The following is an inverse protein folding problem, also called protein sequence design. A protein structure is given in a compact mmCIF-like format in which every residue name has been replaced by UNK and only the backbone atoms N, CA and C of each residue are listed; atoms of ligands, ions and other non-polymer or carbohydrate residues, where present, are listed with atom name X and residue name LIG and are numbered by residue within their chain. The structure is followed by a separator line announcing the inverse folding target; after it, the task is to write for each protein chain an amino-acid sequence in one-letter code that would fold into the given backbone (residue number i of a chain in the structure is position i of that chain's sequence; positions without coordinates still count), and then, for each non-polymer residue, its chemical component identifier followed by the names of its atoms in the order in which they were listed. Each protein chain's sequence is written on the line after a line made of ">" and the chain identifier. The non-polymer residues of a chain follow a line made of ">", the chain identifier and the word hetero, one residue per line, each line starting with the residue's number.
data_IF_468381942600
#
_entry.id   IF_468381942600
#
_cell.length_a   1.000
_cell.length_b   1.000
_cell.length_c   1.000
_cell.angle_alpha   90.00
_cell.angle_beta   90.00
_cell.angle_gamma   90.00
#
_symmetry.space_group_name_H-M   'P 1'
#
loop_
_entity.id
_entity.type
_entity.pdbx_description
1 polymer ?
#
# COMPACT_ATOMS: atom_id res chain seq x y z
N UNK A 1 23.19 -43.94 -31.73
CA UNK A 1 24.56 -44.56 -31.90
C UNK A 1 24.65 -45.39 -31.04
N UNK A 2 25.20 -46.64 -30.62
CA UNK A 2 25.70 -47.47 -29.54
C UNK A 2 26.97 -47.14 -30.09
N UNK A 3 28.19 -47.17 -29.37
CA UNK A 3 29.50 -46.27 -29.44
C UNK A 3 30.08 -48.07 -30.34
N UNK A 4 30.87 -47.53 -31.25
CA UNK A 4 31.33 -49.56 -32.07
C UNK A 4 32.21 -49.42 -30.80
N UNK A 5 32.06 -50.06 -30.65
CA UNK A 5 33.41 -51.37 -30.46
C UNK A 5 34.74 -51.58 -30.73
N UNK A 6 34.87 -51.31 -31.80
CA UNK A 6 35.78 -50.82 -32.78
C UNK A 6 36.59 -49.50 -33.42
N UNK A 7 38.16 -49.48 -32.79
CA UNK A 7 38.58 -47.89 -33.45
C UNK A 7 38.78 -47.82 -34.57
N UNK A 8 38.75 -46.23 -34.74
CA UNK A 8 38.88 -46.06 -36.65
C UNK A 8 40.04 -46.98 -37.32
N UNK A 9 40.61 -46.96 -36.40
CA UNK A 9 42.22 -47.75 -37.26
C UNK A 9 41.90 -49.44 -37.51
N UNK A 10 41.45 -49.99 -36.00
CA UNK A 10 40.77 -51.11 -36.65
C UNK A 10 40.08 -51.35 -37.92
N UNK A 11 38.80 -50.53 -37.71
CA UNK A 11 37.88 -50.59 -38.78
C UNK A 11 38.73 -50.52 -40.25
N UNK A 12 39.54 -49.59 -40.72
CA UNK A 12 40.56 -49.78 -41.40
C UNK A 12 40.90 -50.34 -41.79
N UNK A 13 41.62 -51.15 -40.96
CA UNK A 13 42.37 -52.45 -41.17
C UNK A 13 41.68 -53.51 -41.85
N UNK A 14 40.46 -53.75 -40.56
CA UNK A 14 39.68 -54.82 -41.53
C UNK A 14 38.94 -54.37 -42.63
N UNK A 15 39.25 -53.30 -43.28
CA UNK A 15 38.50 -53.18 -44.90
C UNK A 15 39.02 -53.40 -46.07
N UNK A 16 40.69 -53.41 -45.04
CA UNK A 16 42.28 -53.16 -46.48
C UNK A 16 41.97 -54.84 -46.11
N UNK A 17 41.94 -55.83 -45.45
CA UNK A 17 42.01 -57.12 -45.40
C UNK A 17 40.87 -57.38 -46.59
N UNK A 18 40.01 -57.06 -46.59
CA UNK A 18 38.75 -57.19 -47.06
C UNK A 18 38.79 -56.76 -48.92
N UNK A 19 39.73 -55.65 -49.00
CA UNK A 19 40.16 -54.90 -50.45
C UNK A 19 41.44 -55.94 -51.15
N UNK A 20 42.16 -56.32 -49.80
CA UNK A 20 43.27 -57.18 -50.64
C UNK A 20 42.96 -59.11 -50.84
N UNK A 21 41.84 -59.27 -50.76
CA UNK A 21 40.94 -60.24 -51.47
C UNK A 21 40.26 -61.03 -50.36
N UNK A 22 40.56 -61.35 -48.95
CA UNK A 22 40.00 -62.28 -47.95
C UNK A 22 38.42 -62.35 -48.12
N UNK A 23 38.09 -63.80 -47.76
CA UNK A 23 36.30 -63.28 -47.96
C UNK A 23 35.22 -62.79 -46.62
N UNK A 24 34.43 -62.68 -46.92
CA UNK A 24 34.01 -61.72 -45.72
C UNK A 24 33.27 -63.17 -44.42
N UNK A 25 33.59 -64.07 -44.46
CA UNK A 25 33.45 -65.37 -44.08
C UNK A 25 34.44 -65.35 -42.98
N UNK A 26 36.00 -65.35 -43.86
CA UNK A 26 37.15 -65.31 -42.96
C UNK A 26 37.47 -64.07 -41.96
N UNK A 27 36.78 -63.02 -42.44
CA UNK A 27 36.81 -61.56 -41.66
C UNK A 27 36.07 -61.76 -40.49
N UNK A 28 35.06 -61.97 -41.05
CA UNK A 28 34.05 -62.27 -39.44
C UNK A 28 34.28 -63.32 -38.59
N UNK A 29 35.46 -64.58 -39.23
CA UNK A 29 36.10 -65.12 -37.67
C UNK A 29 37.45 -64.90 -37.14
N UNK A 30 37.97 -64.10 -37.91
CA UNK A 30 39.61 -63.21 -37.38
C UNK A 30 38.94 -62.16 -36.59
N UNK A 31 37.84 -61.38 -36.93
CA UNK A 31 37.71 -60.30 -36.35
C UNK A 31 36.72 -60.15 -35.61
N UNK A 32 36.22 -60.61 -35.73
CA UNK A 32 34.86 -60.74 -34.77
C UNK A 32 33.49 -59.70 -34.88
N UNK A 33 33.28 -59.23 -36.42
CA UNK A 33 32.68 -58.64 -37.02
C UNK A 33 31.56 -59.19 -37.81
N UNK A 34 30.40 -58.82 -37.61
CA UNK A 34 28.56 -59.61 -38.07
C UNK A 34 29.14 -59.09 -39.67
N UNK A 35 29.03 -59.89 -40.47
CA UNK A 35 28.85 -59.58 -42.08
C UNK A 35 28.29 -58.46 -42.32
N UNK A 36 26.97 -58.14 -41.28
CA UNK A 36 26.09 -57.14 -41.68
C UNK A 36 26.94 -55.48 -41.47
N UNK A 37 27.55 -55.64 -40.17
CA UNK A 37 28.45 -54.47 -40.16
C UNK A 37 29.65 -54.28 -40.95
N UNK A 38 30.01 -54.96 -41.19
CA UNK A 38 31.51 -55.01 -42.45
C UNK A 38 30.55 -54.58 -43.92
N UNK A 39 29.94 -54.80 -43.80
CA UNK A 39 29.22 -54.21 -45.65
C UNK A 39 28.88 -52.83 -45.49
N UNK A 40 28.25 -52.54 -43.61
CA UNK A 40 27.89 -51.21 -43.95
C UNK A 40 28.97 -50.40 -43.58
N UNK A 41 29.73 -50.82 -43.23
CA UNK A 41 31.42 -49.85 -42.92
C UNK A 41 32.15 -49.93 -44.43
N UNK A 42 31.76 -50.57 -44.91
CA UNK A 42 32.53 -50.87 -46.41
C UNK A 42 31.17 -49.84 -47.81
N UNK A 43 30.25 -49.36 -47.02
CA UNK A 43 29.42 -48.30 -48.01
C UNK A 43 29.44 -46.99 -47.50
N UNK A 44 30.11 -47.13 -46.04
CA UNK A 44 30.41 -45.84 -45.30
C UNK A 44 31.76 -45.10 -45.44
N UNK A 45 32.52 -46.42 -45.42
CA UNK A 45 34.03 -46.06 -45.31
C UNK A 45 34.91 -46.26 -46.52
N UNK A 46 34.64 -47.45 -47.72
CA UNK A 46 35.50 -47.79 -48.20
C UNK A 46 36.05 -47.06 -49.10
N UNK A 47 37.66 -47.51 -49.46
CA UNK A 47 38.34 -46.44 -49.90
C UNK A 47 39.05 -45.59 -48.96
N UNK A 48 38.64 -45.42 -47.80
CA UNK A 48 39.07 -44.03 -46.93
C UNK A 48 40.27 -44.71 -45.70
N UNK A 49 41.38 -43.89 -45.63
CA UNK A 49 42.55 -44.19 -45.09
C UNK A 49 42.62 -44.10 -43.94
N UNK A 50 42.96 -44.93 -42.78
CA UNK A 50 42.79 -44.85 -40.94
C UNK A 50 42.57 -43.24 -40.09
N UNK A 51 43.55 -42.60 -41.25
CA UNK A 51 43.51 -40.93 -40.66
C UNK A 51 42.23 -40.09 -41.06
N UNK A 52 41.84 -40.38 -42.50
CA UNK A 52 40.60 -39.54 -42.87
C UNK A 52 39.03 -40.45 -42.26
N UNK A 53 39.19 -41.53 -41.98
CA UNK A 53 38.31 -42.50 -40.84
C UNK A 53 38.34 -41.96 -39.27
N UNK A 54 39.33 -41.24 -39.16
CA UNK A 54 39.53 -40.61 -37.65
C UNK A 54 39.25 -39.50 -37.95
N UNK A 55 39.06 -38.83 -39.16
CA UNK A 55 38.58 -37.14 -39.15
C UNK A 55 36.71 -36.99 -39.21
N UNK A 56 36.26 -38.06 -39.92
CA UNK A 56 34.84 -38.38 -39.81
C UNK A 56 34.66 -38.58 -38.97
N UNK A 57 34.69 -39.70 -38.21
CA UNK A 57 34.16 -39.94 -36.82
C UNK A 57 34.32 -38.41 -35.83
N UNK A 58 35.35 -37.30 -35.67
CA UNK A 58 35.38 -36.33 -35.07
C UNK A 58 34.72 -35.91 -35.58
N UNK A 59 34.11 -35.16 -37.05
CA UNK A 59 33.19 -34.63 -36.92
C UNK A 59 31.32 -35.39 -37.19
N UNK A 60 31.45 -36.33 -37.11
CA UNK A 60 30.12 -36.90 -36.44
C UNK A 60 29.90 -36.63 -34.95
N UNK A 61 30.93 -36.92 -34.14
CA UNK A 61 30.92 -36.66 -32.59
C UNK A 61 30.38 -34.64 -32.58
N UNK A 62 31.53 -33.68 -33.14
CA UNK A 62 30.71 -32.88 -33.12
C UNK A 62 29.74 -32.08 -33.71
N UNK A 63 29.31 -32.96 -34.61
CA UNK A 63 27.89 -32.63 -35.39
C UNK A 63 26.76 -33.05 -34.33
N UNK A 64 26.90 -34.29 -33.59
CA UNK A 64 26.28 -34.76 -33.00
C UNK A 64 26.39 -34.04 -31.19
N UNK A 65 26.96 -33.08 -30.77
CA UNK A 65 27.36 -32.03 -29.92
C UNK A 65 26.84 -31.10 -30.39
N UNK A 66 26.76 -30.57 -31.41
CA UNK A 66 26.16 -29.04 -31.75
C UNK A 66 24.38 -29.23 -31.86
N UNK A 67 24.21 -30.81 -32.62
CA UNK A 67 22.91 -30.83 -33.00
C UNK A 67 22.10 -30.98 -30.99
N UNK A 68 23.03 -31.27 -30.42
CA UNK A 68 22.45 -31.15 -28.75
C UNK A 68 22.41 -30.11 -27.74
N UNK A 69 23.52 -29.05 -28.63
CA UNK A 69 23.51 -28.08 -27.78
C UNK A 69 21.79 -27.05 -29.11
N UNK A 70 22.17 -26.85 -30.00
CA UNK A 70 21.01 -26.56 -30.81
C UNK A 70 19.93 -25.63 -30.77
N UNK A 71 19.42 -26.87 -30.15
CA UNK A 71 17.67 -26.51 -29.55
C UNK A 71 17.95 -25.25 -27.95
N UNK A 72 18.78 -25.44 -27.44
CA UNK A 72 19.13 -24.32 -26.18
C UNK A 72 19.64 -23.26 -26.93
N UNK A 73 20.12 -23.28 -27.89
CA UNK A 73 20.40 -21.87 -28.98
C UNK A 73 19.81 -21.29 -29.09
N UNK A 74 19.17 -21.84 -30.00
CA UNK A 74 17.64 -21.45 -31.03
C UNK A 74 16.92 -20.83 -30.41
N UNK A 75 16.46 -21.03 -29.04
CA UNK A 75 15.88 -20.81 -27.83
C UNK A 75 16.17 -19.46 -27.27
N UNK A 76 17.44 -19.82 -27.06
CA UNK A 76 18.28 -18.73 -26.38
C UNK A 76 17.71 -17.30 -27.05
N UNK A 77 17.70 -17.34 -28.79
CA UNK A 77 18.18 -16.39 -29.51
C UNK A 77 16.10 -15.78 -30.14
N UNK A 78 15.48 -17.09 -29.73
CA UNK A 78 13.67 -16.18 -29.82
C UNK A 78 13.29 -15.80 -28.91
N UNK A 79 13.78 -15.88 -27.81
CA UNK A 79 13.68 -14.82 -26.15
C UNK A 79 13.73 -13.66 -26.86
N UNK A 80 12.68 -12.74 -26.93
CA UNK A 80 13.08 -11.48 -27.13
C UNK A 80 14.36 -10.81 -26.09
N UNK A 81 14.55 -10.01 -26.66
CA UNK A 81 16.26 -9.68 -26.35
C UNK A 81 16.47 -9.28 -24.71
N UNK A 82 16.67 -10.35 -23.97
CA UNK A 82 16.52 -10.28 -22.75
C UNK A 82 18.33 -9.58 -22.31
N UNK A 83 19.41 -9.27 -22.91
CA UNK A 83 20.39 -8.82 -23.33
C UNK A 83 20.52 -7.75 -22.53
N UNK A 84 19.54 -6.98 -22.44
CA UNK A 84 20.09 -5.66 -21.96
C UNK A 84 18.98 -5.42 -20.10
N UNK A 85 20.09 -5.55 -19.17
CA UNK A 85 20.16 -4.89 -17.54
C UNK A 85 19.29 -5.01 -16.52
N UNK A 86 18.15 -5.96 -16.85
CA UNK A 86 17.20 -6.34 -15.60
C UNK A 86 16.86 -7.65 -15.87
N UNK A 87 16.83 -8.90 -14.51
CA UNK A 87 16.35 -9.95 -14.66
C UNK A 87 14.98 -10.16 -14.56
N UNK A 88 14.13 -10.85 -15.21
CA UNK A 88 12.73 -10.69 -15.19
C UNK A 88 12.66 -11.00 -13.96
N UNK A 89 11.18 -10.59 -13.32
CA UNK A 89 10.29 -11.23 -12.72
C UNK A 89 10.00 -12.55 -12.69
N UNK A 90 9.53 -12.95 -11.21
CA UNK A 90 8.83 -14.36 -11.32
C UNK A 90 7.21 -14.47 -12.41
N UNK A 91 6.75 -13.07 -12.05
CA UNK A 91 5.22 -12.73 -12.94
C UNK A 91 5.38 -12.44 -14.69
N UNK A 92 6.41 -11.93 -14.36
CA UNK A 92 6.99 -11.95 -16.38
C UNK A 92 7.13 -13.08 -17.07
N UNK A 93 7.92 -14.18 -16.00
CA UNK A 93 8.16 -15.23 -16.54
C UNK A 93 7.19 -16.29 -16.99
N UNK A 94 6.05 -16.26 -15.78
CA UNK A 94 5.17 -16.86 -15.89
C UNK A 94 4.25 -16.43 -17.05
N UNK A 95 3.92 -15.11 -17.26
CA UNK A 95 3.10 -15.11 -18.78
C UNK A 95 4.06 -15.36 -19.87
N UNK A 96 5.11 -15.26 -20.25
CA UNK A 96 5.74 -15.88 -21.28
C UNK A 96 5.67 -17.12 -21.12
N UNK A 97 5.44 -18.19 -19.93
CA UNK A 97 5.01 -19.39 -20.38
C UNK A 97 3.69 -19.82 -20.89
N UNK A 98 2.88 -18.92 -20.24
CA UNK A 98 1.66 -18.56 -20.71
C UNK A 98 0.74 -18.66 -22.29
N UNK A 99 1.80 -17.48 -22.75
CA UNK A 99 1.77 -17.36 -23.69
C UNK A 99 2.03 -18.46 -24.76
N UNK A 100 3.42 -19.45 -24.54
CA UNK A 100 4.28 -20.03 -24.82
C UNK A 100 2.98 -21.45 -25.18
N UNK A 101 2.18 -21.84 -23.72
CA UNK A 101 1.48 -22.63 -23.61
C UNK A 101 0.68 -22.53 -25.08
N UNK A 102 -0.04 -21.50 -25.31
CA UNK A 102 -0.65 -21.55 -26.27
C UNK A 102 -0.07 -21.84 -27.80
N UNK A 103 0.83 -21.67 -27.92
CA UNK A 103 1.44 -21.99 -29.52
C UNK A 103 2.19 -23.06 -29.52
N UNK A 104 2.58 -23.52 -28.54
CA UNK A 104 3.35 -24.99 -28.32
C UNK A 104 3.30 -25.54 -27.23
N UNK A 105 2.91 -26.69 -27.32
CA UNK A 105 2.17 -26.60 -25.13
C UNK A 105 3.30 -28.09 -25.17
N UNK A 106 3.92 -28.92 -25.90
CA UNK A 106 5.08 -29.63 -25.79
C UNK A 106 6.22 -29.45 -25.41
N UNK A 107 6.29 -28.22 -24.99
CA UNK A 107 8.04 -27.20 -24.91
C UNK A 107 7.52 -26.47 -23.79
N UNK A 108 6.92 -26.80 -22.57
CA UNK A 108 6.78 -26.10 -21.43
C UNK A 108 7.49 -26.61 -20.92
N UNK A 109 8.45 -27.99 -20.55
CA UNK A 109 9.07 -28.38 -19.67
C UNK A 109 10.41 -27.68 -20.04
N UNK A 110 10.41 -27.58 -21.45
CA UNK A 110 12.06 -26.93 -21.30
C UNK A 110 12.21 -25.63 -21.41
N UNK A 111 11.04 -24.54 -21.50
CA UNK A 111 10.68 -23.08 -21.51
C UNK A 111 11.12 -23.13 -19.84
N UNK A 112 10.31 -23.64 -19.09
CA UNK A 112 10.46 -23.41 -17.79
C UNK A 112 11.85 -23.70 -16.98
N UNK A 113 12.61 -24.49 -17.59
CA UNK A 113 13.96 -24.96 -17.35
C UNK A 113 14.65 -23.56 -17.83
N UNK A 114 14.86 -23.58 -18.82
CA UNK A 114 15.88 -22.10 -19.36
C UNK A 114 15.15 -20.80 -18.44
N UNK A 115 13.84 -20.57 -18.13
CA UNK A 115 13.43 -19.31 -17.58
C UNK A 115 13.69 -19.48 -15.82
N UNK A 116 14.18 -20.96 -15.48
CA UNK A 116 14.53 -21.07 -13.95
C UNK A 116 13.31 -20.67 -13.14
N UNK A 117 12.15 -21.63 -13.42
CA UNK A 117 10.73 -21.56 -12.81
C UNK A 117 10.51 -23.16 -12.72
N UNK A 118 9.65 -23.35 -11.41
CA UNK A 118 9.24 -24.52 -11.22
C UNK A 118 8.05 -24.28 -11.35
N UNK A 119 7.67 -25.73 -12.40
CA UNK A 119 6.79 -26.17 -12.96
C UNK A 119 5.21 -26.17 -11.85
N UNK A 120 5.60 -26.22 -10.45
CA UNK A 120 4.11 -26.34 -9.32
C UNK A 120 4.32 -24.72 -9.26
N UNK A 121 4.86 -23.81 -9.59
CA UNK A 121 4.50 -22.77 -9.93
C UNK A 121 3.53 -22.13 -10.58
N UNK A 122 3.78 -22.53 -12.18
CA UNK A 122 2.20 -22.52 -12.92
C UNK A 122 1.16 -22.88 -12.00
N UNK A 123 1.36 -23.81 -11.78
CA UNK A 123 -0.35 -24.45 -10.96
C UNK A 123 -0.84 -23.87 -10.12
N UNK A 124 0.13 -22.96 -9.39
CA UNK A 124 -0.26 -22.31 -7.97
C UNK A 124 -1.33 -21.13 -8.14
N UNK A 125 -2.29 -21.23 -8.11
CA UNK A 125 -3.40 -20.25 -7.57
C UNK A 125 -3.39 -19.93 -6.16
N UNK A 126 -3.16 -18.65 -5.98
CA UNK A 126 -3.46 -18.09 -4.71
C UNK A 126 -5.03 -17.57 -4.40
N UNK A 127 -5.39 -18.47 -3.60
CA UNK A 127 -6.87 -18.38 -2.98
C UNK A 127 -6.74 -17.46 -2.06
N UNK A 128 -7.70 -16.06 -2.08
CA UNK A 128 -7.54 -15.13 -0.81
C UNK A 128 -9.05 -15.46 -0.62
N UNK A 129 -9.24 -15.64 0.74
CA UNK A 129 -10.07 -15.23 1.65
C UNK A 129 -10.65 -13.75 2.06
N UNK A 130 -11.04 -12.92 1.24
CA UNK A 130 -11.31 -11.27 1.60
C UNK A 130 -12.86 -10.73 2.07
N UNK A 131 -13.62 -11.85 2.57
CA UNK A 131 -15.08 -11.61 2.69
C UNK A 131 -14.95 -10.72 4.00
N UNK A 132 -14.61 -11.11 5.36
CA UNK A 132 -14.44 -10.56 6.23
C UNK A 132 -14.02 -9.09 5.97
N UNK A 133 -13.19 -8.61 4.97
CA UNK A 133 -12.52 -7.50 5.05
C UNK A 133 -13.73 -6.99 4.12
N UNK A 134 -14.47 -7.13 2.81
CA UNK A 134 -14.68 -7.18 2.08
C UNK A 134 -16.28 -6.29 3.05
N UNK A 135 -16.94 -7.35 4.00
CA UNK A 135 -18.27 -6.41 4.92
C UNK A 135 -17.76 -5.46 5.71
N UNK A 136 -16.74 -5.87 6.20
CA UNK A 136 -15.95 -4.21 7.06
C UNK A 136 -16.29 -3.02 6.57
N UNK A 137 -15.48 -2.74 5.49
CA UNK A 137 -15.32 -2.05 4.83
C UNK A 137 -16.47 -1.74 3.93
N UNK A 138 -17.44 -2.79 3.69
CA UNK A 138 -18.96 -1.65 3.21
C UNK A 138 -19.66 -1.19 4.37
N UNK A 139 -19.82 -2.02 5.53
CA UNK A 139 -20.29 -0.98 6.67
C UNK A 139 -19.47 0.41 7.04
N UNK A 140 -18.35 0.24 7.21
CA UNK A 140 -17.83 1.42 7.00
C UNK A 140 -17.49 2.51 5.20
N UNK A 141 -17.75 2.19 4.79
CA UNK A 141 -18.45 3.05 3.41
C UNK A 141 -19.74 3.75 3.49
N UNK A 142 -20.76 2.71 3.98
CA UNK A 142 -22.05 3.52 4.42
C UNK A 142 -22.10 4.03 5.64
N UNK A 143 -21.10 3.91 6.49
CA UNK A 143 -21.51 4.87 7.88
C UNK A 143 -20.63 6.09 7.76
N UNK A 144 -19.75 6.35 6.77
CA UNK A 144 -18.41 7.19 6.48
C UNK A 144 -18.41 7.74 5.14
N UNK A 145 -19.14 7.97 4.26
CA UNK A 145 -19.14 7.56 3.20
C UNK A 145 -17.81 8.88 2.69
N UNK A 146 -17.79 9.77 3.35
CA UNK A 146 -16.21 11.03 3.05
C UNK A 146 -15.09 10.21 3.28
N UNK A 147 -15.14 9.16 4.24
CA UNK A 147 -14.03 9.13 4.53
C UNK A 147 -13.14 8.10 3.54
N UNK A 148 -11.46 8.20 3.43
CA UNK A 148 -10.70 8.06 2.69
C UNK A 148 -9.83 6.56 3.09
N UNK A 149 -8.94 5.79 2.37
CA UNK A 149 -8.48 4.76 2.78
C UNK A 149 -7.87 4.55 4.27
N UNK A 150 -7.06 5.74 4.44
CA UNK A 150 -6.70 5.18 5.35
C UNK A 150 -7.50 5.75 6.95
N UNK A 151 -8.48 6.48 6.73
CA UNK A 151 -9.34 6.24 7.60
C UNK A 151 -10.06 4.57 8.04
N UNK A 152 -10.31 4.36 7.09
CA UNK A 152 -11.05 2.92 7.25
C UNK A 152 -9.77 1.99 7.79
N UNK A 153 -8.58 2.39 7.60
CA UNK A 153 -7.69 1.12 7.53
C UNK A 153 -6.86 1.31 9.14
N UNK A 154 -7.65 2.42 9.78
CA UNK A 154 -6.99 3.06 10.97
C UNK A 154 -8.20 2.21 11.92
N UNK A 155 -9.29 2.66 11.65
CA UNK A 155 -10.73 2.27 11.87
C UNK A 155 -10.65 0.64 12.49
N UNK A 156 -10.07 0.00 11.35
CA UNK A 156 -10.46 -1.61 11.71
C UNK A 156 -9.15 -1.80 12.46
N UNK A 157 -7.90 -0.57 12.64
CA UNK A 157 -6.41 -1.56 13.50
C UNK A 157 -7.33 -1.07 14.68
N UNK A 158 -8.12 0.30 15.07
CA UNK A 158 -8.36 0.71 16.43
C UNK A 158 -9.31 -0.09 17.24
N UNK A 159 -10.22 -0.90 16.14
CA UNK A 159 -11.08 -2.38 16.49
C UNK A 159 -10.35 -3.40 17.29
N UNK A 160 -8.99 -3.40 17.00
CA UNK A 160 -8.04 -4.83 17.49
C UNK A 160 -7.72 -5.08 16.62
N UNK A 161 -8.41 -5.48 15.52
CA UNK A 161 -8.44 -6.14 13.72
C UNK A 161 -6.44 -6.02 13.38
N UNK A 162 -5.76 -7.13 13.59
CA UNK A 162 -4.36 -6.74 12.81
C UNK A 162 -4.57 -7.70 11.17
N UNK A 163 -5.05 -6.14 10.37
CA UNK A 163 -4.27 -6.26 8.98
C UNK A 163 -3.52 -5.51 8.42
N UNK A 164 -3.09 -5.93 7.57
CA UNK A 164 -2.15 -5.55 6.30
C UNK A 164 -2.47 -4.47 5.43
N UNK A 165 -1.70 -3.77 5.56
CA UNK A 165 -2.43 -2.43 4.75
C UNK A 165 -2.48 -2.69 3.20
N UNK A 166 -1.57 -3.55 3.02
CA UNK A 166 -1.57 -3.74 1.39
C UNK A 166 -2.54 -5.03 0.83
N UNK A 167 -3.26 -5.47 2.08
CA UNK A 167 -4.19 -6.35 1.65
C UNK A 167 -5.46 -5.61 1.88
N UNK A 168 -6.15 -4.66 2.77
CA UNK A 168 -6.85 -4.12 2.69
C UNK A 168 -6.69 -2.60 1.55
N UNK A 169 -5.88 -2.67 1.27
CA UNK A 169 -5.79 -1.44 -0.06
C UNK A 169 -6.26 -2.24 -1.54
N UNK A 170 -5.89 -3.58 -1.55
CA UNK A 170 -6.06 -4.20 -2.50
C UNK A 170 -7.81 -4.83 -2.79
N UNK A 171 -8.19 -4.78 -1.29
CA UNK A 171 -9.91 -4.97 -1.51
C UNK A 171 -10.77 -3.94 -1.70
N UNK A 172 -10.24 -2.34 -0.95
CA UNK A 172 -10.94 -1.37 -1.19
C UNK A 172 -10.76 -0.75 -2.84
N UNK A 173 -9.85 -0.98 -3.48
CA UNK A 173 -9.51 -0.89 -4.89
C UNK A 173 -10.42 -1.70 -5.39
N UNK A 174 -10.82 -3.08 -5.63
CA UNK A 174 -11.36 -4.04 -5.41
C UNK A 174 -12.97 -3.85 -5.70
N UNK A 175 -13.46 -2.97 -4.14
CA UNK A 175 -14.57 -2.50 -4.48
C UNK A 175 -15.05 -1.27 -4.67
N UNK A 176 -14.07 -0.37 -5.49
CA UNK A 176 -14.94 1.23 -6.43
C UNK A 176 -14.67 1.97 -5.08
N UNK A 177 -14.32 1.58 -3.91
CA UNK A 177 -14.53 2.90 -2.63
C UNK A 177 -13.31 3.85 -2.82
N UNK A 178 -12.18 4.16 -4.12
CA UNK A 178 -11.48 5.24 -3.97
C UNK A 178 -12.18 6.75 -4.39
N UNK A 179 -12.25 7.63 -3.29
CA UNK A 179 -12.74 8.63 -3.77
C UNK A 179 -12.33 9.90 -4.61
N UNK A 180 -13.22 10.48 -5.80
CA UNK A 180 -12.77 10.92 -7.10
C UNK A 180 -11.50 12.20 -6.38
N UNK A 181 -10.54 12.26 -6.74
CA UNK A 181 -9.49 13.24 -6.52
C UNK A 181 -10.12 14.76 -7.27
N UNK A 182 -10.65 15.92 -6.94
CA UNK A 182 -10.93 16.94 -7.73
C UNK A 182 -9.07 17.90 -8.25
N UNK A 183 -9.18 17.92 -9.25
CA UNK A 183 -8.08 18.83 -9.61
C UNK A 183 -7.84 19.74 -9.39
N UNK A 184 -7.20 20.38 -8.36
CA UNK A 184 -7.07 21.86 -8.51
C UNK A 184 -6.21 22.75 -8.96
N UNK A 185 -5.92 23.87 -9.37
CA UNK A 185 -5.04 24.55 -10.08
C UNK A 185 -4.17 24.71 -8.49
N UNK A 186 -2.64 24.14 -9.19
CA UNK A 186 -1.38 24.66 -8.24
C UNK A 186 -1.35 25.87 -7.98
N UNK A 187 -1.72 26.77 -7.10
CA UNK A 187 -1.17 27.88 -6.42
C UNK A 187 0.42 27.60 -5.98
N UNK A 188 1.22 28.67 -6.49
CA UNK A 188 2.72 29.20 -5.95
C UNK A 188 2.78 28.67 -4.18
N UNK A 189 3.94 27.92 -4.16
CA UNK A 189 3.64 27.12 -3.04
C UNK A 189 4.01 28.00 -1.89
N UNK A 190 2.78 28.19 -0.97
CA UNK A 190 3.38 29.71 0.01
C UNK A 190 4.20 29.12 1.20
N UNK A 191 4.91 29.86 1.61
CA UNK A 191 6.16 29.38 3.05
C UNK A 191 4.94 28.76 4.17
N UNK A 192 5.10 27.72 4.65
CA UNK A 192 4.39 27.26 5.19
C UNK A 192 5.18 27.31 6.81
N UNK A 193 4.62 28.09 7.96
CA UNK A 193 5.07 28.56 9.24
C UNK A 193 4.29 27.27 10.14
N UNK A 194 5.07 26.51 10.73
CA UNK A 194 4.28 25.68 11.51
C UNK A 194 3.48 25.82 12.68
N UNK A 195 2.41 25.46 12.80
CA UNK A 195 1.43 26.25 14.37
C UNK A 195 2.27 25.21 15.48
N UNK A 196 2.73 26.32 16.35
CA UNK A 196 2.60 25.50 17.73
C UNK A 196 2.00 24.95 18.37
N UNK A 197 1.78 23.65 18.75
CA UNK A 197 1.04 22.54 19.31
C UNK A 197 0.90 23.11 20.58
N UNK A 198 0.07 23.45 21.60
CA UNK A 198 0.11 23.48 23.30
C UNK A 198 0.64 22.05 23.27
N UNK A 199 0.84 22.07 24.74
CA UNK A 199 1.45 21.61 25.34
C UNK A 199 0.99 20.10 26.27
N UNK A 200 -0.20 20.50 26.53
CA UNK A 200 -1.40 20.39 27.48
C UNK A 200 -3.05 20.10 27.13
N UNK A 201 -3.67 19.94 26.97
CA UNK A 201 -5.14 19.25 27.38
C UNK A 201 -5.57 20.76 27.68
N UNK A 202 -6.62 21.53 26.97
CA UNK A 202 -7.36 23.03 27.43
C UNK A 202 -6.64 23.96 27.87
N UNK A 203 -5.20 24.24 27.27
CA UNK A 203 -4.31 25.36 26.92
C UNK A 203 -4.65 26.46 26.37
N UNK A 204 -4.99 25.91 25.04
CA UNK A 204 -5.95 26.86 23.82
C UNK A 204 -7.01 26.43 23.10
N UNK A 205 -8.22 26.95 23.37
CA UNK A 205 -9.19 26.66 22.63
C UNK A 205 -9.17 27.42 20.70
N UNK A 206 -9.31 26.80 19.97
CA UNK A 206 -9.79 27.07 18.76
C UNK A 206 -11.37 27.63 18.61
N UNK A 207 -11.94 28.69 18.47
CA UNK A 207 -13.17 28.94 18.29
C UNK A 207 -13.31 29.55 16.37
N UNK A 208 -14.55 28.97 16.26
CA UNK A 208 -14.83 29.52 14.51
C UNK A 208 -16.23 29.69 14.33
N UNK A 209 -17.09 30.54 13.09
CA UNK A 209 -18.31 30.39 12.95
C UNK A 209 -18.56 29.51 11.47
N UNK A 210 -19.35 28.95 11.57
CA UNK A 210 -19.98 29.04 10.18
C UNK A 210 -21.22 28.94 9.78
N UNK A 211 -21.74 29.66 8.44
CA UNK A 211 -23.16 29.26 8.30
C UNK A 211 -23.45 28.70 7.22
N UNK A 212 -24.91 28.31 7.06
CA UNK A 212 -25.32 27.57 6.20
C UNK A 212 -26.75 27.80 6.17
N UNK A 213 -27.61 26.90 5.44
CA UNK A 213 -29.08 27.20 5.16
C UNK A 213 -29.85 25.61 5.28
N UNK A 214 -31.22 25.59 5.84
CA UNK A 214 -32.13 25.08 5.82
C UNK A 214 -32.40 24.95 4.57
N UNK A 215 -33.37 23.94 3.84
CA UNK A 215 -34.09 23.35 2.72
C UNK A 215 -34.95 24.26 2.36
N UNK A 216 -35.83 25.26 3.38
CA UNK A 216 -36.78 26.46 3.30
C UNK A 216 -36.01 27.36 2.47
N UNK A 217 -34.44 27.97 2.77
CA UNK A 217 -33.62 28.88 2.59
C UNK A 217 -33.25 29.45 3.58
N UNK A 218 -33.75 29.36 4.94
CA UNK A 218 -33.60 30.04 6.31
C UNK A 218 -32.18 29.26 6.87
N UNK A 219 -31.22 30.29 6.85
CA UNK A 219 -30.15 30.57 6.99
C UNK A 219 -30.04 30.08 8.82
N UNK A 220 -28.90 29.59 8.85
CA UNK A 220 -28.83 29.39 10.31
C UNK A 220 -27.06 29.00 10.49
N UNK A 221 -26.52 29.26 12.14
CA UNK A 221 -25.11 29.20 12.36
C UNK A 221 -24.57 28.39 12.97
N UNK A 222 -23.82 27.66 12.96
CA UNK A 222 -23.04 27.01 14.07
C UNK A 222 -21.65 27.88 14.97
N UNK A 223 -21.53 27.40 15.79
CA UNK A 223 -20.35 27.74 17.09
C UNK A 223 -19.24 26.81 17.21
N UNK A 224 -17.99 26.85 16.80
CA UNK A 224 -17.47 25.96 16.90
C UNK A 224 -16.33 25.93 17.86
N UNK A 225 -16.10 24.71 18.79
CA UNK A 225 -15.53 24.58 19.92
C UNK A 225 -14.32 23.65 19.77
N UNK A 226 -12.97 23.84 19.30
CA UNK A 226 -11.70 22.49 19.51
C UNK A 226 -10.72 23.26 20.10
N UNK A 227 -10.64 21.97 20.41
CA UNK A 227 -8.90 21.91 21.67
C UNK A 227 -8.14 22.01 20.20
N UNK A 228 -7.12 22.95 20.43
CA UNK A 228 -5.59 22.94 19.88
C UNK A 228 -4.49 21.68 20.14
N UNK A 229 -4.68 20.96 21.14
CA UNK A 229 -3.78 19.78 21.43
C UNK A 229 -4.11 18.69 21.33
N UNK A 230 -5.01 18.24 21.67
CA UNK A 230 -5.86 16.54 21.02
C UNK A 230 -6.72 17.08 19.85
N UNK A 231 -7.29 17.74 19.43
CA UNK A 231 -8.15 18.40 18.23
C UNK A 231 -9.58 17.64 18.22
N UNK A 232 -9.53 17.79 20.13
CA UNK A 232 -11.40 17.34 20.45
C UNK A 232 -12.18 18.42 20.33
N UNK A 233 -12.88 18.08 19.74
CA UNK A 233 -14.26 18.80 19.55
C UNK A 233 -14.95 19.18 21.21
N UNK A 234 -15.30 19.87 21.49
CA UNK A 234 -15.50 20.46 22.78
C UNK A 234 -16.97 20.67 23.05
N UNK A 235 -17.35 21.15 22.38
CA UNK A 235 -19.08 21.50 21.46
C UNK A 235 -18.85 21.95 20.25
N UNK A 236 -20.52 22.10 19.85
CA UNK A 236 -21.00 22.48 18.22
C UNK A 236 -22.15 23.05 18.61
N UNK A 237 -22.33 25.01 18.77
CA UNK A 237 -23.47 25.01 18.98
C UNK A 237 -24.54 25.54 17.65
N UNK A 238 -26.04 25.17 17.25
CA UNK A 238 -26.04 25.66 15.85
C UNK A 238 -27.66 25.57 16.81
N UNK A 239 -27.76 27.03 15.75
CA UNK A 239 -29.17 27.89 16.46
C UNK A 239 -28.96 28.87 14.93
N UNK A 240 -30.50 29.65 14.63
CA UNK A 240 -31.06 30.55 13.47
C UNK A 240 -30.01 32.01 14.12
N UNK A 241 -29.80 32.09 15.11
CA UNK A 241 -29.31 33.17 15.47
C UNK A 241 -28.33 33.46 16.84
N UNK A 242 -26.41 33.38 16.83
CA UNK A 242 -25.78 33.37 17.64
C UNK A 242 -25.39 34.45 18.24
N UNK A 243 -26.29 35.17 19.53
CA UNK A 243 -26.00 36.42 19.92
C UNK A 243 -24.59 35.88 20.97
N UNK A 244 -23.55 36.54 21.42
CA UNK A 244 -22.93 37.14 22.01
C UNK A 244 -22.87 36.37 23.68
N UNK A 245 -24.02 36.90 24.21
CA UNK A 245 -24.81 35.93 25.32
C UNK A 245 -24.48 34.45 25.05
N UNK A 246 -25.29 33.90 23.81
CA UNK A 246 -25.24 32.73 23.76
C UNK A 246 -23.83 31.82 23.83
N UNK A 247 -22.86 32.93 23.39
CA UNK A 247 -21.52 32.21 23.08
C UNK A 247 -20.51 32.11 24.18
N UNK A 248 -20.71 33.10 25.24
CA UNK A 248 -20.82 33.62 26.31
C UNK A 248 -21.32 32.11 27.79
N UNK A 249 -22.35 31.88 27.17
CA UNK A 249 -22.98 30.46 28.28
C UNK A 249 -22.16 29.36 27.83
N UNK A 250 -22.30 29.44 26.23
CA UNK A 250 -21.46 27.97 25.95
C UNK A 250 -19.98 28.09 26.84
N UNK A 251 -19.24 29.05 26.28
CA UNK A 251 -17.86 28.90 27.10
C UNK A 251 -17.75 28.60 28.22
N UNK A 252 -18.61 29.46 29.28
CA UNK A 252 -19.00 29.36 30.65
C UNK A 252 -18.99 27.56 31.04
N UNK A 253 -20.06 27.15 30.33
CA UNK A 253 -20.54 25.73 30.60
C UNK A 253 -19.18 24.86 30.07
N UNK A 254 -18.00 25.37 29.13
CA UNK A 254 -17.00 24.65 28.71
C UNK A 254 -15.58 24.89 30.25
N UNK A 255 -16.09 25.81 30.64
CA UNK A 255 -15.33 25.67 31.70
C UNK A 255 -15.46 25.32 32.51
N UNK A 256 -16.53 25.21 33.29
CA UNK A 256 -16.83 24.13 34.18
C UNK A 256 -16.72 23.28 33.79
N UNK A 257 -16.68 22.59 32.61
CA UNK A 257 -16.46 21.04 32.43
C UNK A 257 -15.34 20.88 32.41
N UNK A 258 -14.57 21.07 31.63
CA UNK A 258 -12.87 21.19 31.20
C UNK A 258 -11.51 22.40 31.82
N UNK A 259 -12.35 22.85 32.34
CA UNK A 259 -11.65 23.86 33.02
C UNK A 259 -11.27 24.98 32.52
N UNK A 260 -10.04 25.90 32.87
CA UNK A 260 -10.28 27.56 32.38
C UNK A 260 -9.08 27.59 31.55
N UNK A 261 -9.53 27.53 30.07
CA UNK A 261 -8.08 27.57 29.23
C UNK A 261 -7.18 29.20 29.47
N UNK A 262 -5.68 29.17 29.24
CA UNK A 262 -5.12 30.49 28.90
C UNK A 262 -5.54 31.01 28.19
N UNK A 263 -5.69 30.64 26.20
CA UNK A 263 -5.80 31.20 25.27
C UNK A 263 -7.13 30.73 24.76
N UNK A 264 -7.43 31.75 23.97
CA UNK A 264 -8.64 31.78 23.18
C UNK A 264 -8.38 32.48 21.94
N UNK A 265 -8.34 31.19 20.81
CA UNK A 265 -7.95 31.56 19.70
C UNK A 265 -9.62 32.27 18.72
N UNK A 266 -9.52 33.09 18.21
CA UNK A 266 -10.75 33.50 16.85
C UNK A 266 -10.00 34.31 16.23
N UNK A 267 -11.18 34.42 14.94
CA UNK A 267 -11.20 35.26 14.03
C UNK A 267 -11.70 36.65 13.91
N UNK A 268 -11.43 37.74 13.15
CA UNK A 268 -11.91 38.68 13.21
C UNK A 268 -13.38 38.83 12.87
N UNK A 269 -13.99 37.67 13.71
CA UNK A 269 -15.42 37.89 13.22
C UNK A 269 -16.29 38.91 14.09
N UNK A 270 -18.09 39.03 13.60
CA UNK A 270 -18.64 40.01 13.82
C UNK A 270 -18.49 40.88 14.88
N UNK A 271 -17.80 42.08 14.58
CA UNK A 271 -17.53 43.24 16.05
C UNK A 271 -18.56 42.63 17.21
N UNK A 272 -19.35 42.59 17.48
CA UNK A 272 -20.42 42.38 18.33
C UNK A 272 -19.97 41.51 19.65
N UNK A 273 -19.11 40.18 18.59
CA UNK A 273 -18.41 39.08 20.00
C UNK A 273 -17.22 39.67 20.64
N UNK A 274 -16.72 40.90 20.26
CA UNK A 274 -15.07 41.48 20.17
C UNK A 274 -15.30 42.52 21.48
N UNK A 275 -16.38 42.97 21.43
CA UNK A 275 -16.66 43.88 22.74
C UNK A 275 -16.98 43.37 24.29
N UNK A 276 -18.15 42.42 23.94
CA UNK A 276 -18.45 41.51 25.22
C UNK A 276 -17.58 40.32 25.67
N UNK A 277 -16.56 39.47 24.67
CA UNK A 277 -15.57 39.00 24.75
C UNK A 277 -14.13 39.81 25.73
N UNK A 278 -14.10 41.10 25.30
CA UNK A 278 -13.18 41.88 25.73
C UNK A 278 -13.45 41.77 27.76
N UNK A 279 -14.57 41.83 28.06
CA UNK A 279 -14.97 42.43 29.39
C UNK A 279 -15.17 40.55 30.06
N UNK A 280 -15.52 40.02 29.36
CA UNK A 280 -15.48 38.73 30.01
C UNK A 280 -14.10 37.91 30.03
N UNK A 281 -13.17 38.47 29.10
CA UNK A 281 -11.81 38.11 29.02
C UNK A 281 -10.77 38.53 30.24
N UNK A 282 -11.00 39.90 30.34
CA UNK A 282 -10.69 40.53 31.73
C UNK A 282 -10.96 39.92 33.13
N UNK A 283 -12.18 39.36 32.92
CA UNK A 283 -12.99 38.81 34.35
C UNK A 283 -12.63 37.05 34.60
N UNK A 284 -12.70 36.58 33.34
CA UNK A 284 -12.08 35.48 33.71
C UNK A 284 -10.60 35.12 33.02
N UNK A 285 -9.96 36.70 33.34
CA UNK A 285 -8.40 36.11 32.65
C UNK A 285 -8.07 35.18 31.33
N UNK A 286 -8.56 35.02 31.21
CA UNK A 286 -8.53 34.30 29.61
C UNK A 286 -8.29 35.16 28.40
N UNK A 287 -6.44 34.74 28.07
CA UNK A 287 -6.21 35.52 26.61
C UNK A 287 -6.90 35.19 25.61
N UNK A 288 -7.61 36.42 24.79
CA UNK A 288 -8.30 36.51 23.75
C UNK A 288 -7.24 36.73 22.56
N UNK A 289 -6.74 35.89 21.60
CA UNK A 289 -5.76 35.95 20.49
C UNK A 289 -6.77 35.72 19.36
N UNK A 290 -6.79 36.98 18.70
CA UNK A 290 -7.34 37.85 17.32
C UNK A 290 -6.54 37.11 15.76
N UNK A 291 -6.79 36.75 14.90
CA UNK A 291 -5.43 36.80 14.10
C UNK A 291 -5.39 37.81 13.36
N UNK A 292 -4.04 37.82 12.94
CA UNK A 292 -3.65 39.08 12.00
C UNK A 292 -4.21 38.94 10.76
N UNK A 293 -5.10 39.93 10.48
CA UNK A 293 -5.70 40.18 8.49
C UNK A 293 -4.53 39.80 7.77
N UNK A 294 -4.86 39.06 7.24
CA UNK A 294 -4.50 38.18 5.95
C UNK A 294 -3.43 36.89 5.88
N UNK A 295 -3.45 36.62 7.78
CA UNK A 295 -2.83 35.01 8.16
C UNK A 295 -3.78 34.25 8.52
N UNK A 296 -4.27 33.72 7.12
CA UNK A 296 -5.64 32.60 7.93
C UNK A 296 -4.39 31.05 8.17
N UNK A 297 -3.43 31.31 8.26
CA UNK A 297 -2.59 30.10 8.61
C UNK A 297 -2.49 29.59 10.40
N UNK A 298 -2.54 31.21 10.95
CA UNK A 298 -2.91 31.01 12.32
C UNK A 298 -4.10 30.32 12.96
N UNK A 299 -4.75 30.05 12.29
CA UNK A 299 -6.49 29.25 13.12
C UNK A 299 -6.41 27.78 12.14
N UNK A 300 -5.45 27.32 11.80
CA UNK A 300 -5.48 26.38 10.63
C UNK A 300 -5.76 25.05 11.32
N UNK A 301 -6.27 25.00 12.82
CA UNK A 301 -6.75 23.86 13.44
C UNK A 301 -8.12 23.84 13.38
N UNK A 302 -9.29 25.05 13.87
CA UNK A 302 -10.40 25.29 13.04
C UNK A 302 -10.79 25.31 11.98
N UNK A 303 -9.86 25.75 11.11
CA UNK A 303 -10.21 25.63 9.38
C UNK A 303 -10.29 24.12 8.91
N UNK A 304 -9.25 23.40 9.45
CA UNK A 304 -9.29 21.89 9.07
C UNK A 304 -10.51 21.38 9.74
N UNK A 305 -10.39 21.70 11.01
CA UNK A 305 -12.14 21.13 11.96
C UNK A 305 -13.31 21.55 10.79
N UNK A 306 -13.59 22.97 10.82
CA UNK A 306 -14.99 23.19 9.59
C UNK A 306 -14.97 22.49 8.21
N UNK A 307 -13.52 22.52 7.82
CA UNK A 307 -13.79 21.44 6.28
C UNK A 307 -14.08 20.02 6.38
N UNK A 308 -14.24 19.68 7.52
CA UNK A 308 -14.14 18.39 8.00
C UNK A 308 -15.69 18.60 8.20
N UNK A 309 -16.23 19.08 9.05
CA UNK A 309 -17.70 19.01 9.80
C UNK A 309 -18.77 19.76 8.41
N UNK A 310 -18.23 20.24 7.60
CA UNK A 310 -18.91 20.70 6.46
C UNK A 310 -19.12 19.40 5.22
N UNK A 311 -17.97 18.71 5.09
CA UNK A 311 -18.04 17.89 3.98
C UNK A 311 -18.86 16.79 4.78
N UNK A 312 -18.59 16.32 6.16
CA UNK A 312 -19.29 15.35 6.56
C UNK A 312 -20.81 15.44 7.30
N UNK A 313 -21.20 16.31 7.63
CA UNK A 313 -22.42 16.74 8.07
C UNK A 313 -23.02 17.57 7.36
N UNK A 314 -22.93 18.71 6.73
CA UNK A 314 -23.82 20.41 6.66
C UNK A 314 -23.60 19.75 4.46
N UNK A 315 -22.95 19.45 4.57
CA UNK A 315 -23.06 18.92 3.05
C UNK A 315 -23.38 17.81 2.24
N UNK A 316 -23.60 16.67 3.30
CA UNK A 316 -23.77 15.42 3.03
C UNK A 316 -25.63 14.88 3.35
N UNK A 317 -26.31 16.12 4.11
CA UNK A 317 -27.64 15.94 4.71
C UNK A 317 -28.45 17.24 3.80
N UNK A 318 -29.56 17.04 3.67
CA UNK A 318 -30.55 18.20 3.44
C UNK A 318 -31.52 18.52 4.75
N UNK A 319 -31.35 19.43 5.62
CA UNK A 319 -31.87 19.59 6.75
C UNK A 319 -33.40 20.51 6.70
N UNK A 320 -34.45 20.19 7.08
CA UNK A 320 -35.62 20.52 7.42
C UNK A 320 -35.71 21.47 8.80
N UNK A 321 -35.08 21.09 9.88
CA UNK A 321 -35.28 21.81 11.14
C UNK A 321 -34.18 21.86 11.64
N UNK A 322 -33.57 22.70 12.66
CA UNK A 322 -32.38 22.95 13.56
C UNK A 322 -31.91 21.77 14.67
N UNK A 323 -33.43 21.17 14.68
CA UNK A 323 -33.48 20.03 15.55
C UNK A 323 -32.62 18.63 15.11
N UNK A 324 -33.22 18.32 13.80
CA UNK A 324 -32.52 17.44 12.90
C UNK A 324 -30.61 17.77 12.82
N UNK A 325 -30.36 18.85 12.69
CA UNK A 325 -29.24 18.79 12.83
C UNK A 325 -28.38 19.06 13.94
N UNK A 326 -28.84 19.60 14.94
CA UNK A 326 -28.21 18.84 16.78
C UNK A 326 -27.86 17.50 16.94
N UNK A 327 -29.33 16.77 16.11
CA UNK A 327 -29.05 15.30 16.65
C UNK A 327 -28.06 14.91 16.02
N UNK A 328 -27.81 15.39 14.15
CA UNK A 328 -27.08 14.69 13.52
C UNK A 328 -25.70 15.11 13.92
N UNK A 329 -25.31 16.44 14.36
CA UNK A 329 -23.89 16.79 14.62
C UNK A 329 -23.52 16.27 16.01
N UNK A 330 -24.66 16.12 16.92
CA UNK A 330 -24.14 15.22 18.26
C UNK A 330 -23.38 13.79 18.07
N UNK A 331 -23.83 12.85 17.09
CA UNK A 331 -23.64 11.61 16.50
C UNK A 331 -22.55 11.70 16.00
N UNK A 332 -22.21 12.43 15.42
CA UNK A 332 -20.75 13.11 14.11
C UNK A 332 -19.61 13.50 15.39
N UNK A 333 -20.15 14.12 16.48
CA UNK A 333 -19.23 14.37 17.61
C UNK A 333 -18.67 13.24 18.08
N UNK A 334 -19.65 12.52 18.62
CA UNK A 334 -19.30 11.49 19.51
C UNK A 334 -18.31 10.39 18.51
N UNK A 335 -19.12 9.63 17.09
CA UNK A 335 -17.92 9.32 16.35
C UNK A 335 -16.60 9.95 16.53
N UNK A 336 -16.43 11.52 15.89
CA UNK A 336 -15.16 12.31 15.57
C UNK A 336 -14.13 12.18 16.97
N UNK A 337 -14.65 11.89 18.04
CA UNK A 337 -14.31 12.17 19.55
C UNK A 337 -13.71 11.15 20.30
N UNK A 338 -14.43 9.92 19.84
CA UNK A 338 -14.32 8.93 20.34
C UNK A 338 -13.60 7.32 19.55
N UNK A 339 -14.10 7.58 18.28
CA UNK A 339 -13.91 6.67 17.46
C UNK A 339 -13.06 7.09 16.11
N UNK A 340 -13.36 8.60 15.58
CA UNK A 340 -12.39 8.97 14.05
C UNK A 340 -11.04 8.70 13.94
N UNK A 341 -10.33 8.35 13.54
CA UNK A 341 -9.16 8.32 13.88
C UNK A 341 -8.30 9.50 12.76
N UNK A 342 -7.33 10.23 13.50
CA UNK A 342 -6.69 11.79 13.29
C UNK A 342 -5.13 10.67 12.49
N UNK A 343 -4.96 11.43 11.18
CA UNK A 343 -2.87 11.48 11.34
C UNK A 343 -2.26 12.08 11.80
N UNK A 344 -2.84 13.17 12.56
CA UNK A 344 -1.76 13.91 13.64
C UNK A 344 -1.44 13.31 14.98
N UNK A 345 -2.66 12.50 15.64
CA UNK A 345 -2.47 11.69 16.39
C UNK A 345 -2.46 10.36 16.27
N UNK A 346 -1.20 9.42 15.21
CA UNK A 346 -0.64 8.49 15.03
C UNK A 346 -2.24 7.12 15.02
N UNK A 347 -3.28 8.18 14.07
CA UNK A 347 -4.71 6.83 13.87
C UNK A 347 -5.27 6.77 15.15
N UNK A 348 -5.13 7.73 16.15
CA UNK A 348 -6.14 7.92 17.25
C UNK A 348 -6.96 8.42 17.08
N UNK A 349 -8.01 8.00 18.11
CA UNK A 349 -9.26 9.47 18.22
C UNK A 349 -8.95 10.06 19.44
N UNK A 350 -9.48 11.75 19.37
CA UNK A 350 -8.82 12.49 20.67
C UNK A 350 -9.36 12.39 21.76
N UNK A 351 -10.08 11.79 22.08
CA UNK A 351 -10.24 11.13 23.53
C UNK A 351 -9.22 10.06 23.51
N UNK A 352 -9.39 8.87 22.97
CA UNK A 352 -8.05 8.00 23.49
C UNK A 352 -6.45 8.11 23.13
N UNK A 353 -6.36 9.41 22.31
CA UNK A 353 -5.09 10.02 22.53
C UNK A 353 -4.84 11.06 23.83
N UNK A 354 -5.81 11.53 24.68
CA UNK A 354 -6.14 12.01 25.53
C UNK A 354 -5.10 10.90 26.66
N UNK A 355 -6.36 10.00 26.65
CA UNK A 355 -6.22 8.81 27.67
C UNK A 355 -5.43 8.51 27.97
N UNK A 356 -4.77 8.14 26.31
CA UNK A 356 -2.91 7.67 26.66
C UNK A 356 -2.17 8.43 26.71
N UNK A 357 -1.85 9.78 26.58
CA UNK A 357 -1.05 10.67 27.24
C UNK A 357 -1.73 10.60 28.64
N UNK A 358 -2.51 10.71 29.42
CA UNK A 358 -2.69 10.90 30.68
C UNK A 358 -2.10 9.54 31.48
N UNK A 359 -2.13 8.31 31.00
CA UNK A 359 -1.70 7.00 31.22
C UNK A 359 0.09 7.31 31.25
N UNK A 360 0.85 7.56 30.36
CA UNK A 360 1.85 7.43 30.49
C UNK A 360 2.26 8.67 31.08
N UNK A 361 1.84 10.01 31.09
CA UNK A 361 2.19 10.80 32.25
C UNK A 361 2.41 10.12 34.17
N UNK A 362 0.88 9.59 33.96
CA UNK A 362 1.17 8.79 34.85
C UNK A 362 1.75 7.58 35.14
N UNK A 363 1.98 6.81 34.61
CA UNK A 363 3.48 5.64 34.80
C UNK A 363 4.73 6.43 34.66
N UNK A 364 5.29 7.83 34.11
CA UNK A 364 6.45 8.25 34.19
C UNK A 364 6.58 8.90 36.07
N UNK A 365 5.09 9.42 36.47
CA UNK A 365 5.49 9.88 37.76
C UNK A 365 5.82 8.71 38.77
N UNK A 366 5.12 7.85 38.34
CA UNK A 366 5.22 6.41 39.45
C UNK A 366 6.75 6.00 39.05
N UNK A 367 7.20 6.13 37.84
CA UNK A 367 8.69 5.35 37.56
C UNK A 367 9.89 6.58 38.00
N UNK A 368 9.53 7.85 38.15
CA UNK A 368 10.13 9.02 38.92
C UNK A 368 10.25 8.58 40.85
N UNK A 369 9.16 8.74 41.12
CA UNK A 369 8.84 8.30 42.62
C UNK A 369 9.60 7.05 43.00
N UNK A 370 9.60 6.11 42.28
CA UNK A 370 10.42 4.45 42.53
C UNK A 370 11.85 4.76 42.21
N UNK A 371 12.10 5.95 41.88
CA UNK A 371 13.71 6.20 41.51
C UNK A 371 13.93 7.09 43.05
N UNK A 372 13.28 8.15 43.28
CA UNK A 372 13.96 9.13 44.43
C UNK A 372 13.57 8.27 45.57
N UNK A 373 13.27 6.87 45.60
CA UNK A 373 13.21 6.23 46.80
C UNK A 373 13.98 4.46 46.86
N UNK A 374 15.21 5.03 46.21
CA UNK A 374 16.56 4.00 46.42
C UNK A 374 17.51 4.78 47.44
N UNK A 375 17.46 4.31 48.68
CA UNK A 375 17.82 4.45 49.52
C UNK A 375 19.93 4.37 48.98
N UNK A 376 20.43 5.57 49.31
CA UNK A 376 22.28 5.34 48.84
C UNK A 376 22.68 4.53 49.61
N UNK A 377 22.60 3.22 49.84
CA UNK A 377 23.45 2.25 50.30
C UNK A 377 24.98 1.87 49.60
#
# INVERSE_FOLDING_TARGET
>A
MKKSQFSPAQIAGILKDFDNGKSAEEITRDHGVSKASLYKWRQRYGGMEATELKRIKELEEENARLKKCMPTLRWSLTLPNTSSKKALKPCDKRMIIVDMRKERPKDISKACRLLKLSRSSLCYTSIKDDVTVMVQLENLAKQNPVEGFWKCYYRIRNTGTVINHKRLHRVYKKMGLPLRRKVKKRLAARVKEPLSKPDYFTQTWSIDFMSDALSNGTKFRSFNVIDDYNREILFIETDYSLKSSRVIWVLKHLINRYGKPQKIRMDNGPEFVAKLSRQWSVANEIEFKYIQPGKPTQNAYVERFNKTYRESVLDAYLFDSIDEIREVTQTWVDDYNCTRPHDALNGLSPKIYREKTINLLGCVTLRLRLRLLRPIG
#
